data_IF_919141992496
#
_entry.id   IF_919141992496
#
_cell.length_a   1.000
_cell.length_b   1.000
_cell.length_c   1.000
_cell.angle_alpha   90.00
_cell.angle_beta   90.00
_cell.angle_gamma   90.00
#
_symmetry.space_group_name_H-M   'P 1'
#
loop_
_entity.id
_entity.type
_entity.pdbx_description
1 polymer ?
#
# COMPACT_ATOMS: atom_id res chain seq x y z
N UNK A 1 27.74 -26.97 3.35
CA UNK A 1 27.30 -25.39 2.72
C UNK A 1 25.84 -25.28 2.70
N UNK A 2 25.17 -24.35 3.20
CA UNK A 2 23.79 -24.38 3.49
C UNK A 2 23.14 -23.11 2.48
N UNK A 3 22.31 -23.42 2.15
CA UNK A 3 21.14 -21.64 1.12
C UNK A 3 20.12 -21.26 1.97
N UNK A 4 20.00 -20.31 1.46
CA UNK A 4 18.33 -19.93 1.73
C UNK A 4 18.28 -18.82 1.29
N UNK A 5 16.39 -18.36 0.95
CA UNK A 5 16.20 -16.89 0.30
C UNK A 5 16.69 -15.86 1.07
N UNK A 6 16.85 -14.52 0.18
CA UNK A 6 17.46 -13.51 1.06
C UNK A 6 15.72 -13.04 1.52
N UNK A 7 16.50 -11.95 2.91
CA UNK A 7 15.14 -11.44 3.57
C UNK A 7 13.91 -10.92 2.99
N UNK A 8 14.34 -10.40 1.46
CA UNK A 8 14.15 -9.89 0.69
C UNK A 8 13.45 -10.20 -0.68
N UNK A 9 13.84 -11.84 -0.53
CA UNK A 9 13.51 -12.96 -1.46
C UNK A 9 12.37 -13.87 -1.33
N UNK A 10 11.24 -13.46 -2.11
CA UNK A 10 10.25 -15.08 -1.59
C UNK A 10 9.94 -15.92 -3.24
N UNK A 11 9.34 -16.78 -2.85
CA UNK A 11 8.89 -17.70 -4.35
C UNK A 11 7.41 -17.64 -4.87
N UNK A 12 7.14 -18.02 -5.63
CA UNK A 12 5.38 -18.31 -6.12
C UNK A 12 5.44 -18.91 -7.54
N UNK A 13 4.16 -19.73 -7.53
CA UNK A 13 4.06 -20.30 -8.60
C UNK A 13 2.77 -20.13 -8.78
N UNK A 14 1.91 -19.86 -10.53
CA UNK A 14 1.25 -19.80 -10.93
C UNK A 14 1.18 -20.34 -12.35
N UNK A 15 0.24 -21.03 -12.42
CA UNK A 15 -0.69 -22.04 -13.15
C UNK A 15 0.52 -22.66 -13.84
N UNK A 16 1.68 -23.24 -13.05
CA UNK A 16 2.56 -24.07 -13.43
C UNK A 16 4.10 -23.59 -13.36
N UNK A 17 4.19 -22.39 -13.46
CA UNK A 17 5.27 -21.34 -13.96
C UNK A 17 5.86 -21.11 -12.53
N UNK A 18 7.10 -21.14 -12.12
CA UNK A 18 7.82 -20.48 -10.85
C UNK A 18 8.21 -19.00 -10.76
N UNK A 19 8.26 -18.44 -10.17
CA UNK A 19 8.62 -17.21 -9.82
C UNK A 19 9.11 -16.58 -8.76
N UNK A 20 10.63 -16.34 -8.61
CA UNK A 20 11.84 -15.54 -7.70
C UNK A 20 11.65 -14.23 -7.99
N UNK A 21 11.16 -13.76 -6.70
CA UNK A 21 11.13 -12.35 -6.73
C UNK A 21 11.85 -11.54 -5.73
N UNK A 22 12.67 -10.65 -5.98
CA UNK A 22 13.36 -9.81 -5.09
C UNK A 22 12.86 -8.52 -4.65
N UNK A 23 12.31 -7.97 -3.84
CA UNK A 23 11.50 -6.79 -3.50
C UNK A 23 12.51 -6.01 -3.67
N UNK A 24 13.54 -5.58 -2.66
CA UNK A 24 15.11 -5.00 -2.59
C UNK A 24 15.75 -4.59 -3.73
N UNK A 25 15.74 -5.04 -4.48
CA UNK A 25 16.21 -5.20 -5.87
C UNK A 25 15.55 -4.98 -7.06
N UNK A 26 13.98 -4.69 -6.24
CA UNK A 26 13.00 -5.03 -7.75
C UNK A 26 13.50 -6.12 -8.72
N UNK A 27 13.57 -6.87 -8.56
CA UNK A 27 13.77 -7.79 -9.62
C UNK A 27 12.74 -9.39 -9.90
N UNK A 28 12.59 -9.70 -10.87
CA UNK A 28 11.55 -10.80 -10.81
C UNK A 28 12.29 -12.08 -12.18
N UNK A 29 12.48 -12.83 -11.53
CA UNK A 29 12.56 -13.89 -12.79
C UNK A 29 11.82 -15.16 -13.00
N UNK A 30 11.46 -15.56 -14.00
CA UNK A 30 10.42 -16.92 -14.10
C UNK A 30 11.34 -18.26 -14.68
N UNK A 31 10.76 -18.86 -14.00
CA UNK A 31 11.26 -20.39 -14.46
C UNK A 31 10.12 -21.01 -15.22
N UNK A 32 10.41 -21.99 -15.88
CA UNK A 32 9.38 -22.78 -16.54
C UNK A 32 8.99 -24.10 -15.44
N UNK A 33 7.73 -24.43 -16.36
CA UNK A 33 7.06 -25.45 -15.35
C UNK A 33 7.69 -26.35 -14.78
N UNK A 34 9.11 -27.54 -15.16
CA UNK A 34 9.50 -27.94 -14.93
C UNK A 34 10.42 -27.93 -13.97
N UNK A 35 10.85 -26.88 -13.61
CA UNK A 35 11.93 -26.29 -12.72
C UNK A 35 11.67 -25.24 -11.69
N UNK A 36 9.92 -25.36 -11.65
CA UNK A 36 9.19 -24.53 -10.54
C UNK A 36 9.35 -25.05 -9.29
N UNK A 37 9.24 -26.73 -9.51
CA UNK A 37 9.26 -27.75 -8.28
C UNK A 37 10.71 -27.12 -7.27
N UNK A 38 12.25 -26.65 -7.98
CA UNK A 38 12.78 -26.10 -7.48
C UNK A 38 12.92 -25.29 -6.84
N UNK A 39 11.91 -24.49 -6.82
CA UNK A 39 11.46 -23.10 -6.30
C UNK A 39 10.64 -23.37 -5.23
N UNK A 40 9.63 -24.23 -4.91
CA UNK A 40 8.87 -24.75 -3.92
C UNK A 40 9.70 -25.30 -2.78
N UNK A 41 10.72 -25.94 -2.25
CA UNK A 41 11.81 -26.45 -2.07
C UNK A 41 12.65 -25.34 -0.85
N UNK A 42 12.56 -23.91 -1.30
CA UNK A 42 13.30 -23.11 -1.18
C UNK A 42 12.46 -22.19 -0.11
N UNK A 43 13.38 -21.62 1.19
CA UNK A 43 12.97 -21.25 2.58
C UNK A 43 13.87 -19.86 2.83
N UNK A 44 12.90 -19.08 3.57
CA UNK A 44 14.04 -18.32 4.27
C UNK A 44 14.79 -19.12 5.75
N UNK A 45 14.12 -20.54 5.68
CA UNK A 45 14.97 -21.18 6.98
C UNK A 45 16.49 -21.96 6.04
N UNK A 46 17.74 -21.52 6.68
CA UNK A 46 18.85 -22.32 5.97
C UNK A 46 18.62 -23.91 5.80
N UNK A 47 19.05 -24.44 4.98
CA UNK A 47 18.48 -25.41 4.28
C UNK A 47 19.88 -26.08 3.87
N UNK A 48 20.64 -27.57 3.60
CA UNK A 48 21.81 -28.62 3.15
C UNK A 48 21.16 -28.13 2.32
N UNK A 49 22.28 -28.59 0.99
CA UNK A 49 21.61 -29.22 -0.51
C UNK A 49 21.36 -30.64 -0.37
N UNK A 50 21.57 -31.46 0.44
CA UNK A 50 20.59 -33.07 1.20
C UNK A 50 19.59 -32.22 1.29
N UNK A 51 19.20 -31.24 2.13
CA UNK A 51 17.62 -31.21 2.86
C UNK A 51 16.99 -30.76 1.41
N UNK A 52 17.57 -29.78 0.56
CA UNK A 52 16.73 -28.99 -0.47
C UNK A 52 16.67 -30.52 -1.51
N UNK A 53 17.31 -31.03 -1.69
CA UNK A 53 17.36 -32.77 -2.75
C UNK A 53 16.32 -33.48 -2.41
N UNK A 54 16.58 -33.48 -0.97
CA UNK A 54 15.24 -34.60 -0.51
C UNK A 54 14.07 -34.24 -0.40
N UNK A 55 13.96 -33.15 -0.27
CA UNK A 55 12.12 -31.89 -0.79
C UNK A 55 11.53 -32.58 -2.16
N UNK A 56 12.88 -33.25 -2.78
CA UNK A 56 12.78 -33.01 -4.59
C UNK A 56 12.14 -34.26 -5.12
N UNK A 57 12.45 -35.26 -3.97
CA UNK A 57 12.35 -36.86 -3.94
C UNK A 57 10.65 -37.05 -4.51
N UNK A 58 10.22 -36.55 -4.06
CA UNK A 58 8.87 -36.94 -4.44
C UNK A 58 8.79 -36.67 -6.18
N UNK A 59 8.74 -35.71 -6.61
CA UNK A 59 9.18 -34.99 -7.88
C UNK A 59 10.02 -35.21 -8.98
N UNK A 60 10.87 -35.79 -8.46
CA UNK A 60 11.96 -36.38 -9.28
C UNK A 60 12.70 -37.46 -8.84
N UNK A 61 12.08 -38.48 -8.74
CA UNK A 61 12.33 -39.67 -8.19
C UNK A 61 12.87 -40.56 -8.87
N UNK A 62 13.25 -40.42 -10.23
CA UNK A 62 13.87 -41.45 -11.56
C UNK A 62 15.09 -41.04 -11.88
N UNK A 63 15.99 -39.96 -11.28
CA UNK A 63 17.24 -39.56 -10.94
C UNK A 63 17.90 -40.16 -9.78
N UNK A 64 19.06 -39.97 -9.67
CA UNK A 64 19.88 -41.01 -9.12
C UNK A 64 20.86 -39.55 -7.92
N UNK A 65 20.95 -39.93 -7.14
CA UNK A 65 21.26 -38.84 -5.96
C UNK A 65 22.03 -38.02 -6.47
N UNK A 66 23.54 -38.41 -6.85
CA UNK A 66 24.34 -38.01 -7.64
C UNK A 66 23.73 -36.64 -8.33
N UNK A 67 23.09 -37.15 -9.43
CA UNK A 67 22.84 -36.53 -10.21
C UNK A 67 22.36 -35.42 -9.98
N UNK A 68 20.89 -35.85 -8.66
CA UNK A 68 20.08 -34.92 -8.85
C UNK A 68 20.72 -33.68 -7.48
N UNK A 69 21.60 -34.47 -6.42
CA UNK A 69 22.60 -33.18 -6.01
C UNK A 69 23.26 -31.58 -6.72
N UNK A 70 23.84 -32.47 -8.02
CA UNK A 70 24.43 -31.83 -9.11
C UNK A 70 23.53 -30.96 -9.96
N UNK A 71 22.33 -31.30 -10.13
CA UNK A 71 21.53 -30.51 -10.80
C UNK A 71 20.86 -29.10 -9.71
N UNK A 72 20.38 -29.69 -8.22
CA UNK A 72 20.28 -28.77 -7.63
C UNK A 72 21.15 -27.60 -7.17
N UNK A 73 22.46 -28.64 -7.00
CA UNK A 73 23.49 -26.95 -6.94
C UNK A 73 23.55 -26.10 -7.92
N UNK A 74 23.46 -26.21 -9.06
CA UNK A 74 23.43 -25.59 -10.57
C UNK A 74 22.44 -24.62 -10.34
N UNK A 75 21.54 -25.29 -9.90
CA UNK A 75 20.34 -24.49 -10.27
C UNK A 75 20.45 -23.10 -9.01
N UNK A 76 20.69 -23.38 -7.91
CA UNK A 76 21.05 -22.42 -6.44
C UNK A 76 21.67 -21.38 -7.04
N UNK A 77 22.97 -22.16 -6.87
CA UNK A 77 24.49 -21.19 -7.38
C UNK A 77 23.95 -19.87 -8.79
N UNK A 78 22.98 -20.65 -9.20
CA UNK A 78 22.53 -19.17 -10.73
C UNK A 78 21.50 -18.27 -9.26
N UNK A 79 20.84 -18.87 -9.02
CA UNK A 79 19.83 -17.83 -8.10
C UNK A 79 20.56 -16.91 -6.96
N UNK A 80 21.96 -17.73 -6.37
CA UNK A 80 23.02 -16.93 -5.56
C UNK A 80 23.64 -15.70 -6.41
N UNK A 81 24.14 -16.03 -7.61
CA UNK A 81 24.93 -15.10 -7.98
C UNK A 81 24.03 -14.01 -9.04
N UNK A 82 22.52 -14.63 -9.12
CA UNK A 82 21.24 -13.34 -9.67
C UNK A 82 21.28 -12.34 -8.09
N UNK A 83 21.72 -12.85 -7.01
CA UNK A 83 21.41 -12.01 -6.47
C UNK A 83 19.90 -12.61 -5.21
N UNK A 84 18.95 -13.57 -5.86
CA UNK A 84 18.41 -14.15 -4.85
C UNK A 84 18.48 -14.75 -3.78
N UNK A 85 19.63 -15.69 -3.46
CA UNK A 85 19.48 -16.39 -2.39
C UNK A 85 21.54 -16.04 -1.66
N UNK A 86 21.39 -16.69 -0.08
CA UNK A 86 22.56 -16.57 0.17
C UNK A 86 23.18 -17.80 0.06
N UNK A 87 24.50 -18.32 -0.03
CA UNK A 87 24.86 -19.53 0.85
C UNK A 87 26.27 -19.09 1.56
N UNK A 88 26.37 -19.89 2.11
CA UNK A 88 27.10 -19.57 3.23
C UNK A 88 27.71 -21.40 4.20
N UNK A 89 29.09 -21.69 4.98
CA UNK A 89 29.19 -23.01 5.64
C UNK A 89 28.48 -23.04 6.72
N UNK A 90 28.32 -21.77 7.35
CA UNK A 90 27.60 -21.50 8.14
C UNK A 90 26.18 -20.47 8.77
N UNK A 91 25.41 -20.49 9.52
CA UNK A 91 24.27 -19.44 9.42
C UNK A 91 25.19 -18.13 9.93
N UNK A 92 26.34 -18.30 10.62
CA UNK A 92 26.49 -16.48 10.65
C UNK A 92 27.04 -16.02 9.18
N UNK A 93 27.45 -16.60 8.50
CA UNK A 93 27.90 -16.43 6.89
C UNK A 93 26.66 -16.28 6.10
N UNK A 94 25.84 -16.98 6.76
CA UNK A 94 24.66 -16.24 5.70
C UNK A 94 24.08 -15.45 5.95
N UNK A 95 24.02 -14.83 7.14
CA UNK A 95 23.28 -13.91 7.80
C UNK A 95 24.73 -12.31 7.15
N UNK A 96 25.58 -12.82 7.80
CA UNK A 96 26.74 -11.43 7.06
C UNK A 96 26.82 -11.88 5.20
N UNK A 97 26.58 -12.87 4.56
CA UNK A 97 26.53 -12.74 2.98
C UNK A 97 24.79 -11.84 2.99
N UNK A 98 23.93 -11.83 3.34
CA UNK A 98 22.55 -11.38 3.49
C UNK A 98 22.65 -9.86 3.43
N UNK A 99 22.97 -9.33 2.39
CA UNK A 99 23.09 -7.58 2.06
C UNK A 99 21.86 -7.06 2.17
N UNK A 100 20.79 -7.79 2.25
CA UNK A 100 19.19 -7.27 2.39
C UNK A 100 18.85 -6.67 3.42
N UNK A 101 19.18 -5.79 3.58
CA UNK A 101 18.78 -4.71 5.02
C UNK A 101 17.41 -5.09 5.00
N UNK A 102 17.10 -5.94 5.78
CA UNK A 102 15.71 -6.00 7.18
C UNK A 102 15.18 -4.88 7.51
N UNK A 103 14.34 -4.31 6.58
CA UNK A 103 13.87 -3.02 6.71
C UNK A 103 12.45 -3.16 8.07
N UNK A 104 12.80 -2.85 9.08
CA UNK A 104 12.31 -2.95 10.14
C UNK A 104 11.50 -1.53 10.45
N UNK A 105 10.34 -1.29 10.44
CA UNK A 105 9.69 -0.21 10.94
C UNK A 105 9.66 -0.82 12.38
N UNK A 106 9.79 0.94 13.18
CA UNK A 106 9.51 0.67 14.80
C UNK A 106 7.87 0.00 15.07
N UNK A 107 7.32 -0.95 15.96
CA UNK A 107 6.64 -1.23 15.92
C UNK A 107 5.57 0.26 16.50
N UNK A 108 4.37 0.18 16.00
CA UNK A 108 3.41 1.13 16.95
C UNK A 108 3.66 1.11 18.55
N UNK A 109 3.61 2.51 18.90
CA UNK A 109 3.59 2.82 20.02
C UNK A 109 2.57 3.92 20.36
N UNK A 110 1.94 3.88 21.72
CA UNK A 110 1.05 5.09 21.91
C UNK A 110 1.36 6.33 21.41
N UNK A 111 2.50 6.80 21.56
CA UNK A 111 3.03 7.91 20.77
C UNK A 111 3.58 8.57 19.96
N UNK A 112 3.17 7.65 18.80
CA UNK A 112 3.55 7.31 17.46
C UNK A 112 2.50 8.21 17.04
N UNK A 113 2.15 8.93 16.20
CA UNK A 113 2.08 9.43 15.15
C UNK A 113 1.62 8.81 13.59
N UNK A 114 0.94 8.26 13.32
CA UNK A 114 0.70 6.99 12.55
C UNK A 114 -0.09 7.72 11.13
N UNK A 115 0.96 7.41 10.04
CA UNK A 115 0.11 8.40 8.38
C UNK A 115 -0.31 7.09 7.79
N UNK A 116 -1.13 7.46 7.33
CA UNK A 116 -2.23 6.40 6.46
C UNK A 116 -1.82 7.08 4.70
N UNK A 117 -1.86 6.71 3.88
CA UNK A 117 -1.41 7.25 2.35
C UNK A 117 -2.32 6.37 1.09
N UNK A 118 -2.31 6.59 0.42
CA UNK A 118 -3.43 5.85 -1.29
C UNK A 118 -1.68 5.59 -2.00
N UNK A 119 -0.94 4.29 -2.01
CA UNK A 119 -0.09 3.49 -2.38
C UNK A 119 -0.55 2.27 -2.70
N UNK A 120 -1.61 1.76 -2.48
CA UNK A 120 -1.35 0.13 -3.00
C UNK A 120 -1.75 -0.08 -4.37
N UNK A 121 -1.79 0.89 -5.41
CA UNK A 121 -1.70 1.33 -6.63
C UNK A 121 -0.45 0.68 -7.18
N UNK A 122 -0.16 -0.05 -7.88
CA UNK A 122 1.02 -0.96 -8.63
C UNK A 122 2.05 0.50 -9.00
N UNK A 123 1.28 1.52 -9.64
CA UNK A 123 2.26 2.59 -10.57
C UNK A 123 3.35 3.44 -9.62
N UNK A 124 3.08 3.26 -8.55
CA UNK A 124 3.95 4.52 -7.70
C UNK A 124 4.28 4.02 -6.32
N UNK A 125 4.17 2.69 -6.27
CA UNK A 125 3.93 1.98 -4.94
C UNK A 125 5.63 2.02 -4.59
N UNK A 126 6.26 1.62 -5.46
CA UNK A 126 7.68 1.70 -5.06
C UNK A 126 8.42 2.63 -5.01
N UNK A 127 7.98 3.84 -5.51
CA UNK A 127 8.13 5.37 -4.75
C UNK A 127 8.14 5.28 -3.52
N UNK A 128 7.12 5.14 -3.20
CA UNK A 128 6.52 5.39 -1.66
C UNK A 128 6.97 3.87 -0.81
N UNK A 129 7.43 2.94 -1.12
CA UNK A 129 8.33 2.04 -0.75
C UNK A 129 9.49 2.46 -0.26
N UNK A 130 10.13 3.27 -1.10
CA UNK A 130 11.85 4.14 -1.16
C UNK A 130 11.11 5.77 -0.36
N UNK A 131 10.53 6.00 -0.81
CA UNK A 131 10.15 6.89 0.77
C UNK A 131 9.88 6.46 2.28
N UNK A 132 9.60 5.62 2.20
CA UNK A 132 9.00 4.92 3.35
C UNK A 132 10.83 4.55 4.54
N UNK A 133 11.23 4.12 3.47
CA UNK A 133 12.65 3.83 3.67
C UNK A 133 13.41 4.68 3.76
N UNK A 134 13.65 5.23 3.00
CA UNK A 134 14.26 7.04 3.76
C UNK A 134 13.82 7.70 4.72
N UNK A 135 12.29 7.89 5.22
CA UNK A 135 11.90 8.22 6.58
C UNK A 135 12.63 7.82 7.30
N UNK A 136 13.11 6.51 7.68
CA UNK A 136 14.04 5.51 8.39
C UNK A 136 15.24 6.15 8.55
N UNK A 137 15.75 6.01 7.65
CA UNK A 137 17.38 6.17 6.89
C UNK A 137 17.86 7.36 7.70
N UNK A 138 16.50 8.55 7.42
CA UNK A 138 17.22 9.97 7.65
C UNK A 138 15.88 10.75 8.63
N UNK A 139 16.28 9.77 9.44
CA UNK A 139 14.49 10.22 10.56
C UNK A 139 14.94 11.59 11.24
N UNK A 140 16.22 11.87 11.63
CA UNK A 140 16.61 13.52 11.83
C UNK A 140 15.69 14.49 10.91
N UNK A 141 15.69 14.55 10.04
CA UNK A 141 14.96 15.17 9.10
C UNK A 141 13.31 15.15 9.10
N UNK A 142 12.84 13.78 9.68
CA UNK A 142 11.43 13.71 9.91
C UNK A 142 11.02 14.82 11.45
N UNK A 143 9.59 14.78 11.37
CA UNK A 143 9.11 14.70 12.32
C UNK A 143 9.23 14.00 13.73
N UNK A 144 8.89 14.05 14.83
CA UNK A 144 9.43 13.10 16.05
C UNK A 144 8.14 12.08 15.86
N UNK A 145 8.74 10.89 16.27
CA UNK A 145 7.81 10.05 16.44
C UNK A 145 6.50 9.67 15.26
N UNK A 146 6.78 9.52 14.25
CA UNK A 146 6.38 9.51 13.05
C UNK A 146 6.08 7.80 12.78
N UNK A 147 5.20 7.02 11.71
CA UNK A 147 4.93 6.32 11.09
C UNK A 147 4.26 6.47 10.10
N UNK A 148 4.65 5.59 9.20
CA UNK A 148 4.18 5.14 8.04
C UNK A 148 3.49 3.88 8.76
N UNK A 149 1.73 3.69 8.45
CA UNK A 149 1.46 2.72 9.20
C UNK A 149 0.62 1.94 8.13
N UNK A 150 0.09 2.28 7.17
CA UNK A 150 -0.40 1.54 5.67
C UNK A 150 -0.28 2.22 4.34
N UNK A 151 -0.77 1.44 3.57
CA UNK A 151 -0.36 1.74 2.62
C UNK A 151 -2.07 1.38 1.97
N UNK A 152 -3.07 1.97 1.48
CA UNK A 152 -4.38 1.76 1.38
C UNK A 152 -4.22 2.09 -0.18
N UNK A 153 -5.64 1.39 -0.37
CA UNK A 153 -5.81 1.31 -2.23
C UNK A 153 -6.91 0.01 -2.29
N UNK A 154 -6.81 -0.29 -3.88
CA UNK A 154 -7.55 -1.37 -4.13
C UNK A 154 -6.89 -1.51 -5.78
N UNK A 155 -6.60 -2.48 -5.78
CA UNK A 155 -6.40 -3.15 -7.41
C UNK A 155 -7.37 -2.74 -7.94
N UNK A 156 -7.24 -2.25 -9.60
CA UNK A 156 -8.20 -2.49 -10.22
C UNK A 156 -8.92 -3.39 -10.85
N UNK A 157 -10.28 -2.83 -10.85
CA UNK A 157 -11.14 -4.06 -11.24
C UNK A 157 -12.21 -4.32 -9.85
N UNK A 158 -11.37 -4.28 -9.07
CA UNK A 158 -12.48 -4.86 -8.13
C UNK A 158 -13.33 -4.57 -7.53
N UNK A 159 -14.68 -4.99 -7.54
CA UNK A 159 -15.95 -4.66 -7.47
C UNK A 159 -16.43 -4.35 -6.12
N UNK A 160 -15.56 -4.65 -5.28
CA UNK A 160 -15.74 -4.42 -3.77
C UNK A 160 -15.33 -2.74 -3.67
N UNK A 161 -14.68 -1.89 -4.24
CA UNK A 161 -14.08 -0.77 -4.00
C UNK A 161 -15.32 -0.01 -4.16
N UNK A 162 -15.49 1.19 -3.23
CA UNK A 162 -16.13 2.20 -2.78
C UNK A 162 -15.94 4.04 -3.09
N UNK A 163 -14.69 4.06 -2.14
CA UNK A 163 -14.19 5.25 -2.25
C UNK A 163 -14.10 5.88 -3.62
N UNK A 164 -13.38 5.07 -4.88
CA UNK A 164 -12.90 5.53 -5.75
C UNK A 164 -13.76 4.78 -7.17
N UNK A 165 -13.55 5.53 -8.52
CA UNK A 165 -14.35 4.35 -9.35
C UNK A 165 -12.72 4.16 -9.57
N UNK A 166 -12.85 2.63 -10.18
CA UNK A 166 -11.80 1.57 -9.84
C UNK A 166 -11.84 0.78 -11.13
N UNK A 167 -12.45 1.29 -12.44
CA UNK A 167 -12.16 0.86 -13.35
C UNK A 167 -10.87 0.96 -14.12
N UNK A 168 -10.23 -0.04 -14.48
CA UNK A 168 -9.47 -0.61 -15.35
C UNK A 168 -8.76 -2.04 -15.25
N UNK A 169 -7.76 -2.43 -16.01
CA UNK A 169 -7.05 -3.33 -16.03
C UNK A 169 -6.48 -4.04 -15.06
N UNK A 170 -6.68 -4.77 -15.13
CA UNK A 170 -6.76 -5.82 -13.32
C UNK A 170 -5.33 -6.12 -13.71
N UNK A 171 -4.35 -6.27 -12.23
CA UNK A 171 -2.94 -6.44 -12.29
C UNK A 171 -2.81 -7.92 -12.45
N UNK A 172 -1.92 -8.89 -12.61
CA UNK A 172 -1.90 -9.95 -12.43
C UNK A 172 -1.64 -11.15 -11.02
N UNK A 173 -1.82 -11.63 -10.76
CA UNK A 173 -2.19 -12.25 -9.62
C UNK A 173 -0.31 -12.26 -8.78
N UNK A 174 0.33 -12.32 -9.64
CA UNK A 174 2.27 -11.96 -9.17
C UNK A 174 2.76 -10.91 -9.19
N UNK A 175 1.71 -9.70 -10.02
CA UNK A 175 1.84 -8.14 -9.24
C UNK A 175 1.48 -8.25 -8.24
N UNK A 176 0.29 -8.57 -7.90
CA UNK A 176 -0.51 -8.23 -6.58
C UNK A 176 0.24 -8.91 -5.08
N UNK A 177 0.77 -9.88 -5.88
CA UNK A 177 1.70 -10.55 -4.58
C UNK A 177 3.37 -9.95 -4.32
N UNK A 178 3.44 -9.81 -5.09
CA UNK A 178 4.82 -8.84 -4.75
C UNK A 178 4.16 -7.24 -4.50
N UNK A 179 3.35 -6.70 -4.98
CA UNK A 179 2.83 -5.52 -4.24
C UNK A 179 2.79 -6.03 -2.90
N UNK A 180 2.06 -6.34 -2.52
CA UNK A 180 2.07 -6.68 -1.35
C UNK A 180 3.13 -7.27 -0.36
N UNK A 181 4.02 -8.01 -0.60
CA UNK A 181 5.16 -8.18 -0.11
C UNK A 181 5.87 -7.36 0.13
N UNK A 182 5.78 -6.35 -0.84
CA UNK A 182 6.72 -4.89 -0.75
C UNK A 182 6.54 -4.17 -0.18
N UNK A 183 5.46 -3.84 0.21
CA UNK A 183 4.78 -2.98 1.52
C UNK A 183 5.03 -4.17 2.83
N UNK A 184 4.70 -5.24 3.39
CA UNK A 184 4.81 -6.25 4.21
C UNK A 184 6.03 -6.00 4.70
N UNK A 185 7.26 -6.13 3.88
CA UNK A 185 9.06 -6.23 4.44
C UNK A 185 9.15 -4.78 4.41
N UNK A 186 8.67 -3.57 4.56
CA UNK A 186 8.85 -2.17 4.73
C UNK A 186 8.06 -2.16 5.73
N UNK A 187 7.54 -2.96 6.53
CA UNK A 187 7.23 -2.89 7.93
C UNK A 187 5.63 -2.28 7.73
N UNK A 188 5.08 -2.13 6.76
CA UNK A 188 3.79 -1.10 6.46
C UNK A 188 2.80 -2.31 6.02
N UNK A 189 1.62 -1.98 6.75
CA UNK A 189 -0.06 -2.91 6.62
C UNK A 189 -0.43 -2.13 4.89
N UNK A 190 -1.07 -3.28 3.64
CA UNK A 190 -1.30 -3.36 2.65
C UNK A 190 -3.13 -3.31 3.54
N UNK A 191 -3.45 -1.75 2.95
CA UNK A 191 -4.76 -1.97 3.50
C UNK A 191 -5.91 -1.37 1.95
N UNK A 192 -6.92 -2.49 2.00
CA UNK A 192 -7.82 -2.88 1.02
C UNK A 192 -9.11 -1.77 1.07
N UNK A 193 -9.60 -0.69 0.33
CA UNK A 193 -10.71 -0.02 0.00
C UNK A 193 -11.91 -0.76 -0.13
N UNK A 194 -12.18 -1.92 0.68
CA UNK A 194 -13.42 -2.41 0.59
C UNK A 194 -14.72 -2.61 0.97
N UNK A 195 -14.75 -0.22 0.32
CA UNK A 195 -16.24 0.12 1.12
C UNK A 195 -17.62 0.61 -0.06
N UNK A 196 -17.73 -0.33 -0.83
CA UNK A 196 -18.68 -0.74 -1.69
C UNK A 196 -19.82 -0.55 -0.79
N UNK A 197 -21.28 -0.15 -0.87
CA UNK A 197 -22.01 0.04 0.03
C UNK A 197 -23.32 -0.44 -0.63
N UNK A 198 -23.45 -1.12 -2.32
CA UNK A 198 -24.34 -1.80 -2.80
C UNK A 198 -24.07 -3.02 -2.69
N UNK A 199 -23.37 -3.58 -2.06
CA UNK A 199 -23.02 -4.82 -2.38
C UNK A 199 -24.25 -5.77 -1.60
N UNK A 200 -24.69 -6.96 -2.79
CA UNK A 200 -25.61 -8.33 -2.41
C UNK A 200 -24.82 -9.47 -2.32
N UNK A 201 -25.44 -10.27 -1.80
CA UNK A 201 -24.70 -11.86 -1.67
C UNK A 201 -24.09 -11.95 -2.66
N UNK A 202 -24.56 -12.00 -3.91
CA UNK A 202 -24.11 -12.54 -5.06
C UNK A 202 -22.63 -12.09 -5.26
N UNK A 203 -22.45 -10.89 -5.31
CA UNK A 203 -21.20 -9.51 -5.29
C UNK A 203 -20.06 -10.63 -4.75
N UNK A 204 -20.15 -11.43 -3.12
CA UNK A 204 -19.42 -12.04 -2.66
C UNK A 204 -18.64 -12.87 -2.43
N UNK A 205 -19.37 -14.07 -4.45
CA UNK A 205 -18.69 -14.67 -4.71
C UNK A 205 -17.42 -13.96 -6.01
N UNK A 206 -17.35 -12.70 -6.29
CA UNK A 206 -16.14 -12.31 -7.12
C UNK A 206 -14.84 -12.60 -6.68
N UNK A 207 -14.54 -13.76 -7.84
CA UNK A 207 -12.95 -14.20 -7.62
C UNK A 207 -12.02 -13.50 -7.59
N UNK A 208 -12.24 -12.20 -7.78
CA UNK A 208 -10.92 -11.38 -8.03
C UNK A 208 -10.64 -10.71 -6.45
N UNK A 209 -12.20 -10.48 -6.36
CA UNK A 209 -11.72 -9.58 -5.47
C UNK A 209 -11.42 -10.62 -3.64
N UNK A 210 -12.26 -11.98 -3.63
CA UNK A 210 -11.64 -13.23 -2.82
C UNK A 210 -9.97 -13.16 -2.99
N UNK A 211 -9.79 -13.36 -4.87
CA UNK A 211 -7.95 -13.41 -4.79
C UNK A 211 -7.20 -12.41 -4.00
N UNK A 212 -7.72 -10.91 -4.19
CA UNK A 212 -6.92 -10.18 -3.21
C UNK A 212 -7.16 -10.48 -1.66
N UNK A 213 -8.00 -10.65 -1.24
CA UNK A 213 -7.95 -10.96 0.31
C UNK A 213 -7.42 -12.50 0.21
N UNK A 214 -6.87 -13.64 -0.34
CA UNK A 214 -6.67 -14.65 0.13
C UNK A 214 -4.66 -14.14 -0.14
N UNK A 215 -4.42 -13.53 -1.28
CA UNK A 215 -2.77 -12.99 -1.23
C UNK A 215 -2.73 -12.30 -0.19
N UNK A 216 -3.47 -11.24 0.82
CA UNK A 216 -2.52 -10.32 1.54
C UNK A 216 -3.35 -11.17 2.83
N UNK A 217 -3.98 -12.53 3.22
CA UNK A 217 -4.12 -12.66 4.37
C UNK A 217 -3.23 -13.66 5.06
N UNK A 218 -2.24 -12.93 5.36
CA UNK A 218 -1.15 -12.85 6.61
C UNK A 218 -0.73 -12.54 7.74
N UNK A 219 -1.92 -11.98 8.19
CA UNK A 219 -2.11 -11.06 9.73
C UNK A 219 -1.25 -9.95 9.66
N UNK A 220 -0.99 -9.32 8.85
CA UNK A 220 -0.57 -7.81 9.14
C UNK A 220 -1.30 -7.27 7.99
N UNK A 221 -2.19 -7.50 7.52
CA UNK A 221 -2.85 -6.67 6.54
C UNK A 221 -4.34 -5.64 7.38
N UNK A 222 -4.96 -5.25 6.50
CA UNK A 222 -6.12 -4.50 6.71
C UNK A 222 -7.50 -3.90 6.11
N UNK A 223 -8.27 -4.11 6.18
CA UNK A 223 -9.85 -3.94 5.38
C UNK A 223 -10.45 -2.85 5.68
N UNK A 224 -10.71 -1.79 4.77
CA UNK A 224 -11.65 -0.66 5.08
C UNK A 224 -13.39 -1.19 4.85
N UNK A 225 -14.14 -1.19 5.33
CA UNK A 225 -15.78 -1.62 4.80
C UNK A 225 -16.81 -0.63 5.30
N UNK A 226 -17.50 -0.60 4.77
CA UNK A 226 -19.31 -0.37 4.83
C UNK A 226 -20.17 -1.24 4.24
N UNK A 227 -20.51 -2.03 4.01
CA UNK A 227 -21.40 -2.80 3.49
C UNK A 227 -20.93 -3.94 4.84
N UNK A 228 -22.84 -4.02 5.09
CA UNK A 228 -22.36 -4.95 6.55
C UNK A 228 -22.32 -6.75 5.99
N UNK A 229 -22.96 -6.85 4.59
CA UNK A 229 -22.50 -7.92 4.24
C UNK A 229 -21.55 -8.58 3.39
N UNK A 230 -20.62 -7.54 2.88
CA UNK A 230 -19.57 -8.05 2.92
C UNK A 230 -18.78 -7.85 3.97
N UNK A 231 -18.35 -7.17 4.93
CA UNK A 231 -18.23 -7.48 6.34
C UNK A 231 -18.40 -8.55 7.33
N UNK A 232 -19.59 -9.37 7.29
CA UNK A 232 -19.99 -10.33 7.62
C UNK A 232 -19.30 -11.58 6.97
N UNK A 233 -19.47 -11.49 5.76
CA UNK A 233 -18.86 -12.26 4.87
C UNK A 233 -16.65 -12.10 5.24
N UNK A 234 -16.47 -11.18 4.92
CA UNK A 234 -15.13 -10.62 5.84
C UNK A 234 -14.91 -11.41 6.85
N UNK A 235 -15.24 -11.31 7.66
CA UNK A 235 -15.09 -11.79 9.24
C UNK A 235 -15.26 -12.83 9.13
N UNK A 236 -16.05 -13.93 8.35
CA UNK A 236 -16.49 -14.78 9.23
C UNK A 236 -15.05 -15.76 7.86
N UNK A 237 -14.99 -15.26 6.53
CA UNK A 237 -13.42 -15.97 5.65
C UNK A 237 -12.38 -15.47 5.86
N UNK A 238 -11.81 -14.09 6.00
CA UNK A 238 -10.74 -13.83 6.55
C UNK A 238 -10.63 -13.15 7.85
N UNK A 239 -10.85 -13.75 9.17
CA UNK A 239 -10.61 -13.12 10.42
C UNK A 239 -9.27 -12.77 10.88
N UNK A 240 -7.99 -12.40 9.84
CA UNK A 240 -7.13 -12.67 10.26
C UNK A 240 -6.46 -10.66 9.77
N UNK A 241 -7.68 -10.29 9.12
CA UNK A 241 -7.27 -8.65 8.91
C UNK A 241 -7.95 -8.16 9.47
N UNK A 242 -6.88 -6.66 10.12
CA UNK A 242 -8.14 -5.82 10.70
C UNK A 242 -8.63 -5.28 10.17
N UNK A 243 -10.11 -4.92 10.98
CA UNK A 243 -11.23 -4.07 10.35
C UNK A 243 -11.47 -2.63 10.53
N UNK A 244 -11.38 -1.96 9.73
CA UNK A 244 -12.02 -0.75 9.87
C UNK A 244 -12.80 0.18 9.33
N UNK A 245 -13.91 0.46 10.14
CA UNK A 245 -15.05 1.43 9.55
C UNK A 245 -14.68 2.62 8.71
N UNK A 246 -14.95 2.70 7.52
CA UNK A 246 -14.62 3.51 6.38
C UNK A 246 -15.33 5.09 6.31
N UNK A 247 -14.51 5.68 6.10
CA UNK A 247 -15.38 7.34 6.47
C UNK A 247 -16.71 7.04 5.02
N UNK A 248 -16.95 6.20 4.12
CA UNK A 248 -18.14 6.18 3.37
C UNK A 248 -19.18 5.59 3.86
N UNK A 249 -19.41 5.30 4.96
CA UNK A 249 -20.13 5.18 6.23
C UNK A 249 -21.20 6.97 6.71
N UNK A 250 -20.55 7.94 5.93
CA UNK A 250 -20.82 9.27 6.44
C UNK A 250 -21.83 9.43 7.59
N UNK A 251 -20.97 8.84 8.80
CA UNK A 251 -21.86 8.65 10.09
C UNK A 251 -21.04 10.14 10.78
N UNK A 252 -22.19 10.72 11.40
CA UNK A 252 -22.05 12.05 12.27
C UNK A 252 -22.64 12.30 13.73
N UNK A 253 -22.99 11.11 14.05
CA UNK A 253 -23.86 10.61 15.38
C UNK A 253 -22.38 10.20 16.39
N UNK A 254 -22.13 10.69 17.23
CA UNK A 254 -20.70 10.40 18.57
C UNK A 254 -21.50 9.05 18.93
N UNK A 255 -22.89 8.82 19.47
CA UNK A 255 -22.73 7.50 20.22
C UNK A 255 -22.12 6.14 19.13
N UNK A 256 -23.00 6.29 17.76
CA UNK A 256 -22.33 5.50 16.73
C UNK A 256 -21.02 5.65 16.27
N UNK A 257 -20.28 6.52 16.34
CA UNK A 257 -18.77 6.39 16.56
C UNK A 257 -18.03 5.96 17.65
N UNK A 258 -18.73 6.13 18.91
CA UNK A 258 -17.90 5.70 19.92
C UNK A 258 -18.18 4.14 20.01
N UNK A 259 -19.68 3.46 19.56
CA UNK A 259 -20.03 2.05 19.46
C UNK A 259 -18.74 1.28 18.34
N UNK A 260 -18.48 2.03 17.38
CA UNK A 260 -17.80 1.59 16.27
C UNK A 260 -16.16 1.35 16.79
N UNK A 261 -16.13 1.77 17.84
CA UNK A 261 -14.47 2.24 18.17
C UNK A 261 -14.49 0.69 19.29
N UNK A 262 -15.44 0.09 19.81
CA UNK A 262 -15.24 -0.84 19.91
C UNK A 262 -15.25 -2.31 19.44
N UNK A 263 -15.65 -2.00 18.25
CA UNK A 263 -15.85 -2.98 17.07
C UNK A 263 -14.83 -3.07 15.90
N UNK A 264 -14.73 -2.06 16.18
CA UNK A 264 -13.58 -2.06 14.45
C UNK A 264 -11.52 -1.74 15.08
N UNK A 265 -10.65 -1.80 14.80
CA UNK A 265 -9.27 -1.32 15.31
C UNK A 265 -9.45 0.00 15.04
N UNK A 266 -9.96 0.27 14.27
CA UNK A 266 -10.07 2.37 13.59
C UNK A 266 -11.56 2.70 13.09
N UNK A 267 -11.42 3.77 13.31
CA UNK A 267 -12.96 4.69 12.90
C UNK A 267 -12.53 5.65 12.09
N UNK A 268 -12.71 5.73 10.74
CA UNK A 268 -12.28 7.01 9.28
C UNK A 268 -13.63 7.97 10.00
N UNK A 269 -13.53 9.09 10.88
CA UNK A 269 -14.63 9.92 10.72
C UNK A 269 -14.69 10.80 9.19
N UNK A 270 -15.94 11.58 9.28
CA UNK A 270 -16.20 12.24 8.50
C UNK A 270 -15.69 13.26 8.34
N UNK A 271 -14.99 13.82 7.29
CA UNK A 271 -14.00 15.23 7.54
C UNK A 271 -14.45 16.66 7.58
N UNK A 272 -16.16 16.59 7.60
CA UNK A 272 -17.22 17.29 7.95
C UNK A 272 -16.82 17.84 9.55
N UNK A 273 -16.65 16.73 9.87
CA UNK A 273 -16.15 16.74 11.29
C UNK A 273 -15.19 16.97 12.12
N UNK A 274 -13.94 17.47 11.50
CA UNK A 274 -12.64 17.88 11.21
C UNK A 274 -12.48 19.04 12.26
N UNK A 275 -13.21 19.73 12.43
CA UNK A 275 -13.20 20.93 12.95
C UNK A 275 -14.56 21.40 14.14
N UNK A 276 -15.33 19.96 14.37
CA UNK A 276 -16.04 20.36 15.32
C UNK A 276 -15.88 20.01 16.78
N UNK A 277 -15.37 20.60 17.13
CA UNK A 277 -15.10 20.63 18.90
C UNK A 277 -16.09 20.04 19.34
N UNK A 278 -17.07 20.18 19.50
CA UNK A 278 -17.77 19.38 20.79
C UNK A 278 -18.12 17.89 20.07
N UNK A 279 -18.14 17.38 18.94
CA UNK A 279 -18.12 16.34 18.65
C UNK A 279 -16.86 15.44 18.48
N UNK A 280 -15.35 16.05 18.88
CA UNK A 280 -14.29 15.61 18.66
C UNK A 280 -13.74 15.12 19.99
N UNK A 281 -14.37 16.38 20.91
CA UNK A 281 -13.99 16.12 22.99
C UNK A 281 -15.42 14.74 22.96
N UNK A 282 -16.52 14.51 22.45
CA UNK A 282 -17.44 13.48 22.72
C UNK A 282 -16.33 12.04 22.65
N UNK A 283 -15.87 11.83 21.44
CA UNK A 283 -14.97 10.88 21.12
C UNK A 283 -14.23 10.15 22.61
N UNK A 284 -14.54 8.98 23.13
CA UNK A 284 -13.98 8.34 24.26
C UNK A 284 -12.82 7.99 23.65
N UNK A 285 -12.42 6.79 22.52
CA UNK A 285 -11.41 6.53 22.00
C UNK A 285 -10.63 7.15 21.09
N UNK A 286 -9.82 8.61 21.14
CA UNK A 286 -9.40 9.10 19.98
C UNK A 286 -7.76 8.38 19.53
N UNK A 287 -7.18 7.36 20.73
CA UNK A 287 -6.46 6.14 19.64
C UNK A 287 -7.13 5.51 18.80
N UNK A 288 -7.85 5.28 18.58
CA UNK A 288 -8.42 4.56 17.43
C UNK A 288 -9.42 5.05 16.19
N UNK A 289 -9.40 6.43 16.42
CA UNK A 289 -9.49 7.50 15.73
C UNK A 289 -8.98 8.11 14.44
N UNK A 290 -9.21 7.54 12.75
CA UNK A 290 -8.46 8.12 11.95
C UNK A 290 -9.23 9.26 11.20
N UNK A 291 -8.03 10.72 11.21
CA UNK A 291 -8.77 11.71 10.75
C UNK A 291 -8.27 11.97 8.93
N UNK A 292 -9.25 12.23 8.51
CA UNK A 292 -8.65 13.02 6.81
C UNK A 292 -8.05 14.29 7.40
N UNK A 293 -6.36 14.03 6.63
CA UNK A 293 -6.08 15.67 6.78
C UNK A 293 -6.14 16.41 5.69
N UNK A 294 -5.71 15.96 4.77
CA UNK A 294 -5.77 16.83 3.06
C UNK A 294 -7.03 16.94 1.98
N UNK A 295 -8.05 16.35 3.28
CA UNK A 295 -9.49 16.37 2.26
C UNK A 295 -10.06 17.48 0.79
N UNK A 296 -10.28 17.44 -0.46
CA UNK A 296 -10.34 17.83 -1.34
C UNK A 296 -12.22 18.28 -1.57
N UNK A 297 -12.70 18.20 -0.43
CA UNK A 297 -14.69 18.22 -0.57
C UNK A 297 -14.44 18.97 0.64
N UNK A 298 -15.24 20.36 0.41
CA UNK A 298 -15.49 21.15 1.14
C UNK A 298 -16.41 20.88 2.34
N UNK A 299 -16.55 20.86 3.47
CA UNK A 299 -17.16 20.91 4.78
C UNK A 299 -19.12 21.35 4.36
N UNK A 300 -19.21 22.27 3.23
CA UNK A 300 -20.80 22.25 2.77
C UNK A 300 -21.59 21.21 2.27
N UNK A 301 -20.46 20.68 1.53
CA UNK A 301 -20.62 19.34 0.27
C UNK A 301 -21.43 18.41 0.92
N UNK A 302 -23.14 18.61 0.97
CA UNK A 302 -23.97 17.34 1.75
C UNK A 302 -24.53 16.49 0.38
N UNK A 303 -23.00 16.05 -0.84
CA UNK A 303 -23.49 15.02 -1.96
C UNK A 303 -22.51 14.15 -1.09
N UNK A 304 -21.37 13.57 -0.44
CA UNK A 304 -20.85 12.73 0.10
C UNK A 304 -21.10 11.49 -0.24
N UNK A 305 -22.61 11.14 0.46
CA UNK A 305 -23.77 10.06 0.79
C UNK A 305 -23.84 9.04 -0.60
N UNK A 306 -24.13 10.90 -2.02
CA UNK A 306 -24.60 10.03 -2.64
C UNK A 306 -23.29 9.51 -3.82
N UNK A 307 -22.55 10.72 -3.67
CA UNK A 307 -21.40 10.55 -4.64
C UNK A 307 -20.65 8.97 -4.28
N UNK A 308 -20.70 8.52 -2.93
CA UNK A 308 -20.08 7.25 -2.87
C UNK A 308 -20.92 6.20 -3.16
N UNK A 309 -22.03 6.47 -2.86
CA UNK A 309 -23.24 5.48 -3.82
C UNK A 309 -23.00 5.21 -5.14
N UNK A 310 -22.99 6.13 -6.01
CA UNK A 310 -22.79 6.82 -7.09
C UNK A 310 -21.45 5.49 -7.31
N UNK A 311 -20.39 5.81 -6.95
CA UNK A 311 -19.05 5.49 -7.25
C UNK A 311 -18.92 3.54 -7.09
N UNK A 312 -20.11 3.02 -6.02
CA UNK A 312 -20.32 2.12 -5.23
C UNK A 312 -21.45 1.21 -6.89
N UNK A 313 -22.31 1.75 -7.37
CA UNK A 313 -22.75 1.36 -8.65
C UNK A 313 -21.83 1.18 -9.77
N UNK A 314 -21.24 2.26 -9.67
CA UNK A 314 -19.77 2.21 -11.53
C UNK A 314 -19.08 0.81 -11.22
N UNK A 315 -18.83 0.87 -9.95
CA UNK A 315 -17.71 -0.43 -9.86
C UNK A 315 -18.58 -1.89 -9.73
N UNK A 316 -19.28 -1.66 -9.61
CA UNK A 316 -20.38 -2.99 -9.42
C UNK A 316 -20.89 -3.10 -11.38
N UNK A 317 -21.24 -2.57 -12.16
CA UNK A 317 -20.91 -2.42 -13.61
C UNK A 317 -22.33 -1.87 -13.77
N UNK A 318 -23.13 -1.28 -12.57
CA UNK A 318 -24.23 -1.58 -12.17
C UNK A 318 -24.79 -0.26 -13.92
N UNK A 319 -24.34 0.71 -13.08
CA UNK A 319 -24.61 2.27 -14.19
C UNK A 319 -23.24 2.66 -14.09
N UNK A 320 -23.45 3.70 -15.66
CA UNK A 320 -22.88 4.43 -15.87
C UNK A 320 -23.05 6.17 -15.53
N UNK A 321 -23.21 6.24 -14.33
CA UNK A 321 -24.07 7.75 -13.43
C UNK A 321 -22.85 8.39 -13.51
N UNK A 322 -22.34 9.65 -15.02
CA UNK A 322 -21.18 10.54 -14.67
C UNK A 322 -20.78 10.91 -13.11
N UNK A 323 -19.51 11.36 -12.96
CA UNK A 323 -19.45 12.02 -11.93
C UNK A 323 -19.82 13.47 -11.66
N UNK A 324 -20.91 13.10 -11.08
CA UNK A 324 -21.30 14.88 -10.84
C UNK A 324 -21.13 15.61 -9.47
N UNK A 325 -19.92 15.60 -9.06
CA UNK A 325 -19.54 16.29 -8.45
C UNK A 325 -19.53 17.46 -8.77
N UNK A 326 -20.01 18.81 -8.63
CA UNK A 326 -20.09 19.63 -9.23
C UNK A 326 -18.54 20.80 -8.92
N UNK A 327 -17.56 19.99 -7.98
CA UNK A 327 -16.18 20.93 -7.41
C UNK A 327 -15.05 19.54 -8.83
N UNK A 328 -15.87 18.48 -9.57
CA UNK A 328 -14.64 17.67 -10.18
C UNK A 328 -13.92 18.97 -10.98
N UNK A 329 -14.12 19.98 -11.81
CA UNK A 329 -13.43 20.72 -12.45
C UNK A 329 -12.54 21.98 -11.24
N UNK A 330 -12.78 21.96 -10.15
CA UNK A 330 -11.83 22.83 -9.69
C UNK A 330 -10.34 22.23 -9.07
N UNK A 331 -9.88 21.78 -10.05
CA UNK A 331 -8.26 21.69 -9.70
C UNK A 331 -7.77 22.47 -8.94
N UNK A 332 -6.60 21.88 -8.49
CA UNK A 332 -5.74 22.95 -7.50
C UNK A 332 -5.37 24.22 -8.01
N UNK A 333 -5.77 25.22 -7.11
CA UNK A 333 -5.87 26.69 -7.28
C UNK A 333 -4.22 26.98 -8.57
N UNK A 334 -4.82 28.52 -8.71
CA UNK A 334 -3.31 28.52 -10.19
C UNK A 334 -2.37 28.98 -9.21
N UNK A 335 -2.43 28.74 -7.16
CA UNK A 335 -1.85 29.47 -6.77
C UNK A 335 -0.56 28.67 -5.96
N UNK A 336 -0.72 27.09 -6.64
CA UNK A 336 0.17 26.21 -5.63
C UNK A 336 -0.50 25.11 -4.87
N UNK A 337 0.17 24.00 -4.33
CA UNK A 337 -0.21 22.97 -3.92
C UNK A 337 -0.91 23.55 -2.34
N UNK A 338 -0.11 24.57 -1.55
CA UNK A 338 0.11 24.71 -0.33
C UNK A 338 -1.06 25.97 -0.09
N UNK A 339 -1.48 26.90 -1.15
CA UNK A 339 -2.64 27.74 -1.43
C UNK A 339 -4.04 27.05 -1.84
N UNK A 340 -3.92 25.64 -1.97
CA UNK A 340 -4.96 24.71 -2.36
C UNK A 340 -5.47 24.18 -0.78
N UNK A 341 -4.38 23.59 -0.08
CA UNK A 341 -4.54 23.39 1.13
C UNK A 341 -5.06 24.57 2.05
N UNK A 342 -4.93 25.95 2.11
CA UNK A 342 -5.20 26.79 2.50
C UNK A 342 -6.46 27.21 2.21
N UNK A 343 -6.81 27.23 0.87
CA UNK A 343 -8.54 27.58 0.65
C UNK A 343 -9.53 26.97 1.13
N UNK A 344 -9.21 25.97 1.44
CA UNK A 344 -9.79 24.45 1.54
C UNK A 344 -9.69 24.41 2.81
N UNK A 345 -9.77 25.18 3.91
CA UNK A 345 -9.19 25.25 5.30
C UNK A 345 -10.18 24.55 6.29
N UNK A 346 -11.40 24.64 5.79
CA UNK A 346 -12.36 24.12 6.57
C UNK A 346 -12.17 22.72 6.77
N UNK A 347 -12.35 21.38 5.82
CA UNK A 347 -11.78 20.32 5.92
C UNK A 347 -10.68 19.99 6.19
N UNK A 348 -9.42 20.76 6.11
CA UNK A 348 -7.97 20.91 5.78
C UNK A 348 -7.24 20.60 7.57
N UNK A 349 -6.55 20.04 8.12
CA UNK A 349 -5.94 20.40 9.07
C UNK A 349 -4.17 20.68 8.98
N UNK A 350 -3.92 21.74 9.31
CA UNK A 350 -2.51 22.37 9.32
C UNK A 350 -1.30 21.65 9.59
N UNK A 351 0.01 21.56 9.15
CA UNK A 351 0.80 20.99 9.56
C UNK A 351 0.78 20.93 11.52
N UNK A 352 0.66 22.64 11.97
CA UNK A 352 0.37 22.49 13.37
C UNK A 352 -0.63 21.89 13.95
N UNK A 353 -1.45 22.07 13.12
CA UNK A 353 -2.42 21.46 14.41
C UNK A 353 -2.55 20.03 14.27
N UNK A 354 -2.43 18.90 13.32
CA UNK A 354 -1.62 17.66 13.37
C UNK A 354 -0.85 17.40 14.66
N UNK A 355 0.45 18.16 14.72
CA UNK A 355 1.45 18.44 15.65
C UNK A 355 1.44 19.02 17.26
N UNK A 356 0.09 19.57 17.50
CA UNK A 356 -0.28 20.04 18.51
C UNK A 356 -1.35 20.14 18.92
N UNK A 357 -2.57 20.65 18.63
CA UNK A 357 -3.94 20.33 18.63
C UNK A 357 -4.84 19.36 19.07
N UNK A 358 -4.52 18.26 17.61
CA UNK A 358 -4.82 17.34 17.72
C UNK A 358 -4.26 15.76 18.49
N UNK A 359 -2.72 16.08 18.78
CA UNK A 359 -1.91 14.82 19.37
C UNK A 359 -2.28 15.31 20.64
N UNK A 360 -2.73 16.80 21.14
CA UNK A 360 -2.59 16.81 22.51
C UNK A 360 -4.18 16.48 22.71
N UNK A 361 -4.86 16.41 22.27
CA UNK A 361 -6.36 15.86 22.06
C UNK A 361 -6.42 14.21 22.16
N UNK A 362 -5.19 13.31 21.85
CA UNK A 362 -5.16 12.28 21.57
C UNK A 362 -5.33 11.35 20.71
N UNK A 363 -5.44 12.07 19.81
CA UNK A 363 -5.11 11.68 18.37
C UNK A 363 -3.84 10.68 17.93
N UNK A 364 -3.99 10.08 17.33
CA UNK A 364 -2.97 8.98 16.28
C UNK A 364 -2.70 8.65 14.81
N UNK A 365 -3.75 8.92 14.30
CA UNK A 365 -3.90 8.41 13.60
C UNK A 365 -4.37 9.31 12.13
N UNK A 366 -3.57 9.43 10.88
CA UNK A 366 -3.69 10.45 10.21
C UNK A 366 -3.88 9.95 8.79
N UNK A 367 -4.96 10.43 8.10
CA UNK A 367 -4.78 10.24 6.56
C UNK A 367 -4.91 11.25 5.69
N UNK A 368 -3.77 10.76 4.60
CA UNK A 368 -3.82 11.31 3.74
C UNK A 368 -4.83 11.01 2.41
N UNK A 369 -5.75 12.01 1.70
CA UNK A 369 -6.64 11.41 0.70
C UNK A 369 -6.11 10.92 -0.72
N UNK A 370 -4.98 11.61 -1.42
CA UNK A 370 -4.41 11.52 -2.35
C UNK A 370 -5.62 11.59 -3.82
N UNK A 371 -6.38 12.16 -3.53
CA UNK A 371 -7.20 12.55 -4.94
C UNK A 371 -7.00 13.82 -5.22
N UNK A 372 -5.81 14.63 -5.26
CA UNK A 372 -5.25 15.60 -6.03
C UNK A 372 -5.19 15.76 -7.17
N UNK A 373 -5.31 14.44 -7.60
CA UNK A 373 -5.47 13.88 -9.56
C UNK A 373 -4.15 13.38 -9.90
N UNK A 374 -2.80 14.00 -8.95
CA UNK A 374 -1.66 13.64 -9.23
C UNK A 374 -0.93 12.99 -8.14
N UNK A 375 0.30 11.97 -8.07
CA UNK A 375 0.78 11.39 -7.40
C UNK A 375 1.88 12.61 -7.13
N UNK A 376 1.98 13.18 -7.39
CA UNK A 376 2.76 14.73 -6.95
C UNK A 376 2.10 15.18 -6.34
N UNK A 377 0.94 15.09 -5.95
CA UNK A 377 0.23 15.70 -4.58
C UNK A 377 -0.08 14.98 -3.63
N UNK A 378 0.03 13.77 -3.25
CA UNK A 378 0.68 13.13 -2.40
C UNK A 378 1.99 13.24 -2.12
N UNK A 379 2.95 13.12 -2.70
CA UNK A 379 4.52 13.48 -2.32
C UNK A 379 4.58 14.70 -1.75
N UNK A 380 3.60 16.07 -2.15
CA UNK A 380 3.92 17.13 -1.80
C UNK A 380 3.06 16.92 -0.10
N UNK A 381 2.01 16.26 -0.44
CA UNK A 381 1.19 16.20 1.05
C UNK A 381 2.14 15.04 1.93
N UNK A 382 3.26 14.44 1.71
CA UNK A 382 3.86 13.34 2.51
C UNK A 382 4.76 14.56 2.69
N UNK A 383 5.81 15.40 2.06
CA UNK A 383 6.37 16.38 2.59
C UNK A 383 6.37 18.07 3.31
N UNK A 384 5.34 17.87 3.17
CA UNK A 384 4.51 18.56 4.31
C UNK A 384 4.06 18.14 5.58
N UNK A 385 3.57 17.17 5.44
CA UNK A 385 2.96 16.62 6.70
C UNK A 385 4.54 15.98 7.59
N UNK A 386 5.32 15.00 7.00
CA UNK A 386 5.83 14.38 7.73
C UNK A 386 7.44 14.49 7.71
N UNK A 387 8.03 15.86 6.95
CA UNK A 387 8.94 16.25 7.01
C UNK A 387 9.20 17.29 7.55
N UNK A 388 10.08 17.82 8.77
CA UNK A 388 10.75 19.07 9.78
C UNK A 388 10.46 20.33 8.63
N UNK A 389 9.88 21.30 8.93
CA UNK A 389 10.02 22.67 7.89
C UNK A 389 10.74 22.94 7.27
N UNK A 390 12.34 22.86 8.35
CA UNK A 390 13.45 23.32 7.70
C UNK A 390 14.47 22.68 6.87
N UNK A 391 13.82 20.80 6.51
CA UNK A 391 14.01 20.43 5.83
C UNK A 391 13.39 20.09 4.44
N UNK A 392 12.14 20.57 4.11
CA UNK A 392 11.16 20.13 3.18
C UNK A 392 11.93 20.39 1.74
N UNK A 393 12.54 21.02 1.88
CA UNK A 393 13.34 21.95 -0.09
C UNK A 393 14.51 20.73 0.10
N UNK A 394 15.40 20.51 1.00
CA UNK A 394 16.45 19.47 0.99
C UNK A 394 15.72 18.40 0.67
N UNK A 395 15.08 17.75 1.29
CA UNK A 395 13.93 16.00 0.87
C UNK A 395 13.36 15.84 -0.32
N UNK A 396 12.78 17.21 -0.59
CA UNK A 396 11.68 17.43 -1.88
C UNK A 396 13.10 17.38 -3.40
N UNK A 397 14.28 18.18 -3.29
CA UNK A 397 14.67 17.95 -4.34
C UNK A 397 15.94 16.67 -4.16
N UNK A 398 16.51 16.19 -3.10
CA UNK A 398 17.02 14.99 -2.93
C UNK A 398 15.82 13.84 -3.61
N UNK A 399 14.27 13.77 -3.41
CA UNK A 399 12.96 12.37 -3.75
C UNK A 399 13.02 13.13 -5.02
N UNK A 400 12.40 14.19 -5.66
CA UNK A 400 12.72 15.13 -7.27
C UNK A 400 13.13 13.92 -7.49
N UNK A 401 14.59 14.18 -7.75
CA UNK A 401 15.45 12.86 -8.99
C UNK A 401 15.22 11.41 -8.65
N UNK A 402 14.88 11.15 -7.85
CA UNK A 402 14.07 9.96 -7.70
C UNK A 402 12.91 9.30 -8.53
N UNK A 403 12.39 10.44 -7.87
CA UNK A 403 10.74 10.45 -8.71
C UNK A 403 10.41 10.75 -10.06
N UNK A 404 11.63 11.49 -10.62
CA UNK A 404 11.49 11.83 -12.22
C UNK A 404 12.34 10.85 -12.76
N UNK A 405 13.37 10.11 -12.49
CA UNK A 405 13.82 8.61 -12.57
C UNK A 405 12.88 7.61 -12.57
N UNK A 406 12.18 7.47 -11.31
CA UNK A 406 10.93 6.13 -11.78
C UNK A 406 10.27 6.54 -12.33
N UNK A 407 9.72 7.49 -12.53
CA UNK A 407 8.44 8.09 -13.82
C UNK A 407 9.64 7.57 -15.69
N UNK A 408 10.58 8.19 -15.54
CA UNK A 408 11.40 7.87 -16.69
C UNK A 408 11.43 6.39 -16.98
N UNK A 409 11.88 5.52 -16.54
CA UNK A 409 11.99 4.00 -16.08
C UNK A 409 10.46 3.35 -16.50
N UNK A 410 9.14 3.79 -15.79
CA UNK A 410 8.07 3.16 -16.00
C UNK A 410 7.61 3.53 -17.57
N UNK A 411 7.68 4.98 -17.52
CA UNK A 411 7.27 5.19 -19.24
C UNK A 411 7.68 4.39 -19.91
N UNK A 412 8.99 3.95 -20.05
CA UNK A 412 9.71 2.99 -20.72
C UNK A 412 10.21 3.79 -21.92
N UNK A 413 10.20 4.54 -21.66
CA UNK A 413 10.98 5.70 -23.34
C UNK A 413 10.41 6.37 -24.05
N UNK A 414 9.20 6.55 -23.31
CA UNK A 414 7.49 6.91 -23.98
C UNK A 414 7.70 8.86 -23.93
N UNK A 415 8.34 8.63 -22.92
CA UNK A 415 8.72 10.34 -22.25
C UNK A 415 10.50 11.27 -23.26
N UNK A 416 11.22 10.05 -23.63
CA UNK A 416 12.45 10.50 -24.40
C UNK A 416 12.23 11.40 -25.90
N UNK A 417 11.19 10.63 -26.55
CA UNK A 417 10.91 11.44 -27.77
C UNK A 417 10.21 12.56 -27.77
N UNK A 418 9.56 12.35 -26.17
CA UNK A 418 8.82 13.78 -25.96
C UNK A 418 9.75 14.93 -25.99
N UNK A 419 10.29 14.53 -24.94
CA UNK A 419 11.40 16.21 -24.81
C UNK A 419 13.11 16.22 -25.60
N UNK A 420 12.80 15.00 -26.53
CA UNK A 420 13.53 15.22 -27.66
C UNK A 420 13.02 16.19 -29.23
N UNK A 421 11.67 16.62 -29.23
CA UNK A 421 10.67 16.78 -29.96
C UNK A 421 11.27 18.59 -29.83
N UNK A 422 11.81 18.91 -30.66
CA UNK A 422 11.53 20.28 -30.46
C UNK A 422 10.12 21.07 -30.43
N UNK A 423 10.28 22.32 -29.20
CA UNK A 423 9.22 22.83 -29.13
C UNK A 423 8.77 23.42 -30.60
N UNK A 424 7.64 22.72 -31.21
CA UNK A 424 7.11 24.25 -31.80
C UNK A 424 6.69 25.17 -31.74
N UNK A 425 7.23 26.13 -31.52
CA UNK A 425 6.23 27.19 -30.79
C UNK A 425 5.40 27.91 -32.32
N UNK A 426 4.33 27.65 -31.88
CA UNK A 426 3.16 28.23 -32.09
C UNK A 426 3.32 29.38 -31.87
N UNK A 427 3.50 30.56 -33.59
CA UNK A 427 3.75 31.75 -33.60
C UNK A 427 2.10 31.95 -33.46
N UNK A 428 1.46 32.31 -32.52
CA UNK A 428 0.60 33.42 -32.51
C UNK A 428 0.68 34.59 -32.83
#
# INVERSE_FOLDING_TARGET
MFYRLKNDTHTSIYNGHGYITNTGLNKRNEVGESDSVFLKALSQKPQTLEQLSDKLLETVSKVDKATRLRKVKVFYDKFVEEGFLVKGETREELDKNDKSMAFIQPKISPEKVNFYFPALDLDFLNFFVYFAKYSVKHYERFMNNIRIASFYGTFKNAIWAGGRANIGMPPSPIDMEDAIRKINDAGIAARYTFTNSVLEEKHLNDTFCNLCMEIANNGKNEVLVNSPVLEKYLRKNYPNFGFIQSITACEHNIDKINEATEKYSYVVIDFHDNHNQEFLDGIKHKDRIEILIDGVCPTFCNMSHQHYKNISLINTFQENLGDYCLLSGSGPSEKGFYNGLRIRKDSNLTFEEVYTKYYEMGFRHFKLVGRNGYDFGVFESLIYYLVKPEWRDDVRAELADYYIDYLIKWHGGRMIPVLDQPIKQKHY
#
